data_IF_073707177961
#
_entry.id   IF_073707177961
#
_cell.length_a   1.000
_cell.length_b   1.000
_cell.length_c   1.000
_cell.angle_alpha   90.00
_cell.angle_beta   90.00
_cell.angle_gamma   90.00
#
_symmetry.space_group_name_H-M   'P 1'
#
loop_
_entity.id
_entity.type
_entity.pdbx_description
1 polymer ?
#
# COMPACT_ATOMS: atom_id res chain seq x y z
N UNK A 1 6.54 6.71 -5.90
CA UNK A 1 5.37 7.50 -6.30
C UNK A 1 5.22 6.42 -7.68
N UNK A 2 4.05 6.60 -8.42
CA UNK A 2 4.04 6.17 -9.67
C UNK A 2 3.33 7.01 -9.89
N UNK A 3 3.64 7.43 -11.25
CA UNK A 3 3.04 8.89 -12.47
C UNK A 3 2.85 8.18 -13.68
N UNK A 4 1.58 8.33 -13.63
CA UNK A 4 0.68 8.08 -14.54
C UNK A 4 0.37 9.06 -16.06
N UNK A 5 0.94 9.17 -17.16
CA UNK A 5 0.99 10.45 -18.16
C UNK A 5 -0.22 9.90 -19.36
N UNK A 6 -0.56 10.88 -19.88
CA UNK A 6 -1.37 10.74 -21.03
C UNK A 6 -0.26 10.51 -22.25
N UNK A 7 -0.89 10.51 -23.58
CA UNK A 7 -0.05 9.76 -24.43
C UNK A 7 0.51 11.42 -25.23
N UNK A 8 -0.49 12.54 -24.68
CA UNK A 8 -0.28 13.16 -25.35
C UNK A 8 0.89 14.61 -24.27
N UNK A 9 0.65 13.53 -22.94
CA UNK A 9 1.59 13.83 -21.65
C UNK A 9 0.82 15.92 -21.46
N UNK A 10 -0.12 15.83 -21.92
CA UNK A 10 -0.43 17.31 -21.05
C UNK A 10 -1.35 16.48 -19.72
N UNK A 11 -1.57 15.72 -19.37
CA UNK A 11 -2.03 15.02 -18.31
C UNK A 11 -1.47 14.42 -17.08
N UNK A 12 -1.35 14.14 -16.28
CA UNK A 12 -1.19 13.30 -15.15
C UNK A 12 -1.45 13.51 -14.06
N UNK A 13 -1.52 12.16 -13.48
CA UNK A 13 -1.95 11.69 -11.84
C UNK A 13 -1.09 11.21 -11.50
N UNK A 14 -0.32 11.90 -10.28
CA UNK A 14 0.56 11.39 -9.40
C UNK A 14 -0.24 9.90 -8.61
N UNK A 15 0.31 8.90 -8.43
CA UNK A 15 -0.38 7.65 -7.43
C UNK A 15 0.40 7.58 -6.48
N UNK A 16 0.21 7.93 -4.92
CA UNK A 16 1.40 7.60 -4.11
C UNK A 16 1.14 6.08 -3.51
N UNK A 17 2.17 5.60 -3.05
CA UNK A 17 2.19 4.03 -2.77
C UNK A 17 2.79 4.52 -1.31
N UNK A 18 2.00 4.63 -0.27
CA UNK A 18 2.85 5.06 0.96
C UNK A 18 3.19 3.89 1.65
N UNK A 19 3.53 2.72 1.53
CA UNK A 19 3.96 1.71 2.02
C UNK A 19 5.65 1.97 1.41
N UNK A 20 5.77 2.31 0.23
CA UNK A 20 7.16 2.32 -0.54
C UNK A 20 7.79 3.89 -0.13
N UNK A 21 7.25 4.97 0.00
CA UNK A 21 7.36 6.24 0.63
C UNK A 21 7.79 5.96 2.28
N UNK A 22 7.81 5.21 3.30
CA UNK A 22 7.66 4.59 4.82
C UNK A 22 8.67 4.52 4.38
N UNK A 23 9.51 3.54 3.75
CA UNK A 23 10.74 3.13 3.31
C UNK A 23 11.78 3.61 2.60
N UNK A 24 11.38 4.76 2.04
CA UNK A 24 11.81 5.50 1.04
C UNK A 24 12.38 4.77 -0.20
N UNK A 25 11.73 4.03 -0.57
CA UNK A 25 11.73 3.14 -1.68
C UNK A 25 11.47 3.84 -3.12
N UNK A 26 11.80 3.58 -3.97
CA UNK A 26 11.48 3.82 -5.49
C UNK A 26 10.78 3.19 -5.80
N UNK A 27 10.26 2.84 -6.68
CA UNK A 27 9.10 1.54 -7.49
C UNK A 27 10.15 1.26 -8.65
N UNK A 28 10.65 0.40 -9.27
CA UNK A 28 11.17 -0.33 -10.04
C UNK A 28 10.28 -0.06 -11.59
N UNK A 29 10.68 0.17 -12.30
CA UNK A 29 9.52 0.57 -13.62
C UNK A 29 9.49 -0.13 -14.22
N UNK A 30 10.94 -1.39 -14.32
CA UNK A 30 10.91 -2.22 -15.03
C UNK A 30 10.28 -3.08 -14.66
N UNK A 31 9.65 -3.46 -12.90
CA UNK A 31 8.76 -4.63 -12.65
C UNK A 31 7.15 -3.65 -13.17
N UNK A 32 7.25 -2.55 -13.43
CA UNK A 32 5.75 -2.19 -13.26
C UNK A 32 4.85 -2.52 -14.45
N UNK A 33 3.77 -3.14 -14.56
CA UNK A 33 3.08 -3.60 -15.96
C UNK A 33 1.55 -2.72 -15.87
N UNK A 34 1.04 -2.01 -16.82
CA UNK A 34 0.06 -1.89 -17.09
C UNK A 34 -1.36 -2.09 -17.96
N UNK A 35 -2.22 -2.84 -17.56
CA UNK A 35 -3.48 -2.97 -19.13
C UNK A 35 -4.55 -2.26 -18.92
N UNK A 36 -5.11 -1.45 -20.05
CA UNK A 36 -6.36 -1.19 -20.04
C UNK A 36 -7.94 -2.26 -20.44
N UNK A 37 -8.42 -2.52 -19.24
CA UNK A 37 -9.84 -3.67 -19.48
C UNK A 37 -10.99 -3.36 -18.87
N UNK A 38 -12.04 -3.46 -19.08
CA UNK A 38 -13.26 -3.11 -18.83
C UNK A 38 -13.24 -1.23 -18.10
N UNK A 39 -12.83 -0.80 -19.07
CA UNK A 39 -13.29 0.96 -18.72
C UNK A 39 -12.12 1.34 -17.77
N UNK A 40 -10.95 0.32 -17.12
CA UNK A 40 -10.28 0.60 -16.21
C UNK A 40 -8.85 0.35 -16.49
N UNK A 41 -7.91 1.24 -15.67
CA UNK A 41 -6.54 1.13 -16.17
C UNK A 41 -5.76 0.37 -15.11
N UNK A 42 -5.42 -0.53 -15.16
CA UNK A 42 -5.25 -1.62 -14.42
C UNK A 42 -3.52 -1.51 -14.05
N UNK A 43 -3.14 -1.14 -12.90
CA UNK A 43 -1.67 -0.79 -12.54
C UNK A 43 -0.92 -1.92 -11.47
N UNK A 44 0.09 -2.75 -12.13
CA UNK A 44 0.33 -4.02 -11.28
C UNK A 44 1.87 -3.40 -11.14
N UNK A 45 2.31 -3.58 -9.98
CA UNK A 45 3.77 -3.68 -9.48
C UNK A 45 4.41 -4.99 -8.57
N UNK A 46 5.65 -5.36 -8.99
CA UNK A 46 6.34 -5.68 -7.89
C UNK A 46 6.62 -5.32 -6.85
N UNK A 47 6.38 -5.88 -5.53
CA UNK A 47 6.90 -5.42 -4.21
C UNK A 47 8.47 -5.41 -3.82
N UNK A 48 8.97 -4.57 -3.99
CA UNK A 48 10.18 -5.37 -3.42
C UNK A 48 10.73 -5.82 -2.49
N UNK A 49 11.43 -6.51 -1.89
CA UNK A 49 11.57 -7.53 -0.94
C UNK A 49 11.94 -6.61 0.70
N UNK A 50 12.60 -5.61 0.70
CA UNK A 50 12.49 -4.79 1.83
C UNK A 50 10.72 -4.70 2.24
N UNK A 51 10.35 -4.11 1.39
CA UNK A 51 8.77 -4.16 1.78
C UNK A 51 8.28 -5.31 2.15
N UNK A 52 8.34 -6.36 1.58
CA UNK A 52 7.72 -7.66 1.53
C UNK A 52 8.10 -8.31 3.40
N UNK A 53 9.12 -7.89 3.62
CA UNK A 53 10.17 -8.24 4.43
C UNK A 53 9.23 -7.20 6.17
N UNK A 54 9.28 -5.99 5.53
CA UNK A 54 8.71 -5.08 6.93
C UNK A 54 6.91 -6.07 7.06
N UNK A 55 6.51 -6.12 6.05
CA UNK A 55 5.07 -6.41 5.98
C UNK A 55 5.03 -7.72 6.86
N UNK A 56 5.75 -8.35 6.39
CA UNK A 56 5.79 -9.58 7.57
C UNK A 56 6.19 -9.56 9.11
N UNK A 57 6.87 -8.97 9.22
CA UNK A 57 7.36 -8.38 10.83
C UNK A 57 5.78 -7.73 11.27
N UNK A 58 5.22 -6.97 10.76
CA UNK A 58 4.24 -6.17 10.91
C UNK A 58 3.75 -7.33 11.39
N UNK A 59 2.89 -8.02 10.13
CA UNK A 59 1.47 -8.94 10.64
C UNK A 59 2.72 -10.46 11.54
N UNK A 60 3.46 -10.76 11.75
CA UNK A 60 3.72 -11.96 12.96
C UNK A 60 3.41 -10.60 14.01
N UNK A 61 3.73 -9.60 14.52
CA UNK A 61 3.70 -8.60 15.83
C UNK A 61 2.10 -8.63 15.68
N UNK A 62 1.49 -8.08 14.75
CA UNK A 62 -0.21 -8.53 15.01
C UNK A 62 -0.95 -9.79 15.32
N UNK A 63 0.00 -10.66 14.36
CA UNK A 63 -0.51 -11.69 14.65
C UNK A 63 -0.27 -12.78 16.40
N UNK A 64 1.22 -12.15 16.74
CA UNK A 64 1.71 -12.72 18.20
C UNK A 64 0.59 -11.91 19.22
N UNK A 65 0.20 -10.57 18.85
CA UNK A 65 -1.30 -10.33 20.19
C UNK A 65 -2.06 -11.13 20.18
N UNK A 66 -2.21 -11.46 21.55
CA UNK A 66 -3.50 -11.95 22.18
C UNK A 66 -4.56 -11.35 22.19
N UNK A 67 -5.64 -11.03 21.01
CA UNK A 67 -6.99 -10.44 22.11
C UNK A 67 -7.14 -10.70 23.48
N UNK A 68 -6.79 -9.28 24.36
CA UNK A 68 -7.35 -9.43 25.77
C UNK A 68 -8.93 -9.44 25.68
N UNK A 69 -9.73 -10.70 25.12
CA UNK A 69 -10.95 -10.47 25.46
C UNK A 69 -10.95 -10.05 27.02
N UNK A 70 -10.88 -8.70 27.67
CA UNK A 70 -11.05 -8.60 28.87
C UNK A 70 -12.53 -7.53 28.12
N UNK A 71 -13.79 -8.03 27.95
CA UNK A 71 -15.06 -7.52 28.47
C UNK A 71 -14.74 -6.97 29.64
N UNK A 72 -13.99 -5.90 29.79
CA UNK A 72 -14.57 -4.78 30.55
C UNK A 72 -15.15 -3.68 30.10
N UNK A 73 -16.67 -4.11 30.07
CA UNK A 73 -17.33 -3.02 30.23
C UNK A 73 -17.28 -1.29 30.31
N UNK A 74 -15.99 -0.66 29.26
CA UNK A 74 -15.71 0.47 29.51
C UNK A 74 -16.90 1.30 29.19
N UNK A 75 -17.10 2.14 30.15
CA UNK A 75 -18.23 2.87 29.92
C UNK A 75 -18.14 3.78 28.65
N UNK A 76 -18.24 3.81 27.38
CA UNK A 76 -17.89 5.05 26.37
C UNK A 76 -18.09 6.36 27.12
N UNK A 77 -17.41 7.61 27.78
CA UNK A 77 -18.13 8.78 28.27
C UNK A 77 -17.65 9.55 26.52
N UNK A 78 -19.16 9.66 26.39
CA UNK A 78 -19.61 10.81 25.10
C UNK A 78 -19.37 12.21 25.98
N UNK A 79 -18.68 12.45 25.31
CA UNK A 79 -18.11 13.84 25.21
C UNK A 79 -18.96 14.70 24.29
#
# INVERSE_FOLDING_TARGET
>A
NIVVRTKNKKYFKVLPVLELRRLNLQPDMKLLSYRHEFNSLIIRYMKPPELVAMEKQVYDMVRSLKMTNQKQDLPCKQS
#
